data_IF_155517752580
#
_entry.id   IF_155517752580
#
_cell.length_a   1.000
_cell.length_b   1.000
_cell.length_c   1.000
_cell.angle_alpha   90.00
_cell.angle_beta   90.00
_cell.angle_gamma   90.00
#
_symmetry.space_group_name_H-M   'P 1'
#
loop_
_entity.id
_entity.type
_entity.pdbx_description
1 polymer ?
#
# COMPACT_ATOMS: atom_id res chain seq x y z
N UNK A 1 9.62 5.36 -9.48
CA UNK A 1 9.04 4.25 -9.74
C UNK A 1 8.13 3.48 -11.11
N UNK A 2 9.25 4.14 -11.50
CA UNK A 2 9.77 3.39 -13.56
C UNK A 2 9.98 2.08 -13.00
N UNK A 3 11.02 2.23 -12.12
CA UNK A 3 12.09 0.72 -12.27
C UNK A 3 11.16 -0.63 -12.07
N UNK A 4 10.08 -0.93 -11.55
CA UNK A 4 9.24 -1.70 -11.56
C UNK A 4 8.49 -2.04 -12.70
N UNK A 5 7.82 -1.30 -13.53
CA UNK A 5 7.51 -1.42 -14.85
C UNK A 5 8.67 -1.77 -15.88
N UNK A 6 9.24 -1.81 -15.57
CA UNK A 6 10.94 -1.36 -16.27
C UNK A 6 11.46 -2.85 -16.44
N UNK A 7 11.36 -3.34 -14.98
CA UNK A 7 12.00 -4.72 -14.86
C UNK A 7 10.93 -6.01 -15.04
N UNK A 8 9.67 -5.43 -15.22
CA UNK A 8 8.80 -6.19 -15.62
C UNK A 8 8.58 -6.60 -17.57
N UNK A 9 8.69 -5.70 -17.75
CA UNK A 9 8.95 -5.75 -19.84
C UNK A 9 10.58 -6.14 -20.01
N UNK A 10 11.53 -6.06 -19.49
CA UNK A 10 12.95 -6.50 -19.34
C UNK A 10 13.50 -7.47 -18.66
N UNK A 11 12.67 -7.78 -18.09
CA UNK A 11 13.42 -9.32 -17.09
C UNK A 11 13.14 -9.34 -16.55
N UNK A 12 11.17 -10.11 -16.62
CA UNK A 12 9.85 -10.34 -16.06
C UNK A 12 9.81 -11.49 -15.25
N UNK A 13 11.27 -12.36 -15.73
CA UNK A 13 11.01 -13.73 -14.78
C UNK A 13 12.56 -13.70 -13.55
N UNK A 14 13.45 -12.22 -13.23
CA UNK A 14 14.45 -12.18 -12.78
C UNK A 14 13.37 -11.84 -11.37
N UNK A 15 14.27 -12.44 -10.23
CA UNK A 15 13.39 -12.03 -8.67
C UNK A 15 14.05 -10.67 -8.67
N UNK A 16 12.26 -9.66 -7.71
CA UNK A 16 12.18 -8.23 -7.20
C UNK A 16 12.29 -8.58 -5.92
N UNK A 17 10.99 -9.67 -5.31
CA UNK A 17 10.90 -9.32 -3.51
C UNK A 17 10.92 -10.94 -3.61
N UNK A 18 11.77 -11.65 -2.40
CA UNK A 18 11.53 -12.55 -1.96
C UNK A 18 11.63 -13.69 -3.21
N UNK A 19 10.96 -14.33 -3.32
CA UNK A 19 10.94 -15.76 -4.35
C UNK A 19 9.70 -15.27 -5.48
N UNK A 20 9.79 -13.84 -5.69
CA UNK A 20 8.61 -13.39 -6.69
C UNK A 20 9.26 -12.81 -7.84
N UNK A 21 8.89 -12.78 -8.92
CA UNK A 21 9.59 -12.26 -10.12
C UNK A 21 9.27 -10.87 -10.36
N UNK A 22 9.94 -9.71 -11.19
CA UNK A 22 9.19 -8.29 -11.42
C UNK A 22 8.08 -8.45 -12.12
N UNK A 23 7.54 -9.82 -12.46
CA UNK A 23 6.17 -9.49 -13.70
C UNK A 23 5.22 -10.16 -12.43
N UNK A 24 5.71 -10.86 -11.52
CA UNK A 24 4.58 -11.08 -10.24
C UNK A 24 4.02 -10.05 -9.69
N UNK A 25 5.29 -9.35 -9.53
CA UNK A 25 4.75 -7.94 -8.41
C UNK A 25 4.17 -6.95 -9.27
N UNK A 26 4.70 -6.76 -10.53
CA UNK A 26 4.36 -6.17 -11.28
C UNK A 26 2.27 -5.85 -11.39
N UNK A 27 2.17 -7.44 -12.00
CA UNK A 27 0.91 -7.65 -11.61
C UNK A 27 0.06 -7.13 -10.52
N UNK A 28 0.85 -7.83 -9.53
CA UNK A 28 0.15 -7.69 -8.78
C UNK A 28 -0.42 -5.95 -8.31
N UNK A 29 0.85 -5.52 -8.53
CA UNK A 29 0.73 -3.56 -7.95
C UNK A 29 -0.48 -3.15 -9.17
N UNK A 30 -0.33 -3.52 -9.98
CA UNK A 30 -1.39 -3.37 -11.50
C UNK A 30 -3.18 -3.50 -10.97
N UNK A 31 -3.07 -4.83 -10.24
CA UNK A 31 -4.59 -5.60 -9.50
C UNK A 31 -4.59 -4.22 -8.50
N UNK A 32 -3.79 -4.20 -7.93
CA UNK A 32 -4.30 -3.85 -6.65
C UNK A 32 -4.50 -1.67 -6.65
N UNK A 33 -3.47 -1.42 -7.43
CA UNK A 33 -3.54 0.08 -7.70
C UNK A 33 -5.18 0.72 -8.33
N UNK A 34 -6.29 -0.38 -9.27
CA UNK A 34 -7.08 -0.36 -9.59
C UNK A 34 -8.48 -0.24 -8.81
N UNK A 35 -7.57 -1.22 -7.88
CA UNK A 35 -8.78 -1.10 -6.79
C UNK A 35 -9.36 0.54 -5.36
N UNK A 36 -7.54 0.69 -5.42
CA UNK A 36 -7.48 2.22 -4.91
C UNK A 36 -7.46 3.26 -5.69
N UNK A 37 -8.05 3.30 -7.20
CA UNK A 37 -8.00 4.04 -8.08
C UNK A 37 -9.40 4.60 -7.68
N UNK A 38 -10.38 3.31 -7.39
CA UNK A 38 -11.88 3.62 -6.91
C UNK A 38 -12.30 4.00 -5.43
N UNK A 39 -11.46 4.30 -5.34
CA UNK A 39 -11.48 4.80 -3.30
C UNK A 39 -11.67 6.47 -4.15
N UNK A 40 -12.28 7.05 -3.03
CA UNK A 40 -12.60 8.80 -3.48
C UNK A 40 -11.39 9.76 -2.27
N UNK A 41 -10.62 8.64 -1.69
CA UNK A 41 -9.48 9.25 -0.58
C UNK A 41 -8.42 9.85 -1.23
N UNK A 42 -7.86 10.81 -0.99
CA UNK A 42 -6.53 10.92 -1.79
C UNK A 42 -5.56 10.83 -0.70
N UNK A 43 -5.84 10.47 0.59
CA UNK A 43 -4.83 10.27 1.37
C UNK A 43 -5.20 8.89 2.08
N UNK A 44 -4.61 7.80 2.08
CA UNK A 44 -5.08 6.72 3.17
C UNK A 44 -3.92 6.05 4.01
N UNK A 45 -4.32 5.03 4.66
CA UNK A 45 -3.28 4.93 5.71
C UNK A 45 -3.00 3.36 5.53
N UNK A 46 -1.89 2.34 6.06
CA UNK A 46 -1.62 0.97 6.10
C UNK A 46 -1.08 0.32 7.60
N UNK A 47 -1.92 -0.24 8.58
CA UNK A 47 -1.87 -1.24 9.13
C UNK A 47 -1.58 -2.24 8.81
N UNK A 48 0.66 -3.09 8.39
CA UNK A 48 0.17 -4.55 8.45
C UNK A 48 1.93 -4.79 9.02
N UNK A 49 2.06 -6.00 9.23
CA UNK A 49 3.56 -6.39 9.41
C UNK A 49 4.06 -6.63 8.07
N UNK A 50 5.15 -6.64 7.92
CA UNK A 50 6.13 -6.51 7.15
C UNK A 50 5.77 -7.65 5.77
N UNK A 51 5.61 -7.22 4.68
CA UNK A 51 5.49 -8.71 3.89
C UNK A 51 5.23 -7.99 2.93
N UNK A 52 5.22 -9.61 1.73
CA UNK A 52 5.25 -9.18 -0.11
C UNK A 52 4.06 -8.48 -0.35
N UNK A 53 2.52 -8.76 0.25
CA UNK A 53 1.46 -8.35 0.14
C UNK A 53 1.72 -6.30 0.65
N UNK A 54 1.80 -6.40 1.37
CA UNK A 54 2.38 -4.87 1.92
C UNK A 54 2.89 -3.82 0.69
N UNK A 55 4.15 -4.98 0.77
CA UNK A 55 4.77 -3.85 -0.37
C UNK A 55 4.29 -4.08 -1.27
N UNK A 56 2.99 -4.92 -2.24
CA UNK A 56 2.60 -4.65 -3.18
C UNK A 56 1.36 -3.13 -3.05
N UNK A 57 0.99 -3.21 -2.17
CA UNK A 57 -0.14 -2.49 -1.67
C UNK A 57 0.47 -0.72 -1.35
N UNK A 58 1.72 -0.97 -0.79
CA UNK A 58 2.52 0.55 -1.20
C UNK A 58 2.36 0.97 -1.83
N UNK A 59 3.40 -0.57 -2.95
CA UNK A 59 3.58 0.55 -4.07
C UNK A 59 2.30 0.84 -4.99
N UNK A 60 1.73 0.14 -4.97
CA UNK A 60 0.04 0.49 -6.07
C UNK A 60 -0.62 2.04 -5.26
N UNK A 61 0.14 2.05 -3.54
CA UNK A 61 -0.41 3.46 -3.50
C UNK A 61 0.12 4.89 -4.30
N UNK A 62 1.34 4.64 -4.30
CA UNK A 62 2.46 5.35 -5.18
C UNK A 62 1.99 5.26 -6.53
N UNK A 63 1.77 4.53 -6.92
CA UNK A 63 1.02 4.82 -8.54
C UNK A 63 0.05 5.02 -8.79
N UNK A 64 -0.88 4.88 -7.97
CA UNK A 64 -2.10 6.02 -8.52
C UNK A 64 -2.34 7.20 -7.28
N UNK A 65 -0.83 7.45 -7.12
CA UNK A 65 -0.40 9.01 -7.01
C UNK A 65 -1.52 9.38 -5.44
N UNK A 66 -1.61 8.35 -4.76
CA UNK A 66 -1.90 9.09 -3.08
C UNK A 66 -1.06 9.30 -2.35
N UNK A 67 -1.51 10.16 -1.44
CA UNK A 67 -0.90 9.96 -0.05
C UNK A 67 -0.88 8.94 0.92
N UNK A 68 0.50 8.39 1.73
CA UNK A 68 0.11 6.92 2.70
C UNK A 68 0.61 7.39 3.71
N UNK A 69 0.06 6.65 4.55
CA UNK A 69 0.56 7.13 5.94
C UNK A 69 0.67 5.61 6.15
N UNK A 70 2.01 5.43 6.76
CA UNK A 70 2.01 4.04 7.67
C UNK A 70 2.33 3.78 8.75
N UNK A 71 1.27 2.95 9.25
CA UNK A 71 0.90 2.98 10.63
C UNK A 71 1.76 2.19 11.50
N UNK A 72 2.44 2.56 12.61
CA UNK A 72 2.96 1.62 13.49
C UNK A 72 2.44 0.40 13.81
N UNK A 73 3.06 -1.12 13.86
CA UNK A 73 2.18 -2.15 14.02
C UNK A 73 1.81 -1.99 16.14
N UNK A 74 2.61 -1.70 16.88
CA UNK A 74 2.82 -1.31 18.01
C UNK A 74 2.07 -0.40 18.86
N UNK A 75 1.70 0.51 18.22
CA UNK A 75 0.12 1.26 18.67
C UNK A 75 -0.64 1.08 19.04
N UNK A 76 -1.53 1.35 20.18
CA UNK A 76 -2.76 1.13 20.67
C UNK A 76 -3.59 1.22 19.89
N UNK A 77 -5.00 1.32 19.60
CA UNK A 77 -6.22 1.44 19.23
C UNK A 77 -6.11 3.14 19.56
N UNK A 78 -6.12 3.67 20.71
CA UNK A 78 -6.03 5.20 20.70
C UNK A 78 -5.07 5.85 19.99
N UNK A 79 -3.94 5.85 20.12
CA UNK A 79 -2.99 6.29 19.05
C UNK A 79 -3.07 6.16 17.85
N UNK A 80 -3.64 5.20 17.48
CA UNK A 80 -3.69 4.79 15.85
C UNK A 80 -4.88 6.02 15.26
N UNK A 81 -5.78 6.02 16.12
CA UNK A 81 -7.21 6.97 16.19
C UNK A 81 -6.84 8.36 16.35
N UNK A 82 -5.83 9.01 17.08
CA UNK A 82 -5.24 10.04 17.00
C UNK A 82 -4.43 10.48 15.92
N UNK A 83 -3.17 9.42 15.29
CA UNK A 83 -2.75 9.80 14.29
C UNK A 83 -3.45 10.07 12.92
N UNK A 84 -4.84 9.48 12.97
CA UNK A 84 -5.64 9.26 11.58
C UNK A 84 -6.01 10.54 11.94
N UNK A 85 -6.78 11.02 13.06
CA UNK A 85 -7.57 11.86 12.84
C UNK A 85 -6.74 13.49 12.57
N UNK A 86 -5.40 13.60 13.16
CA UNK A 86 -4.27 14.31 12.87
C UNK A 86 -3.85 14.67 11.42
N UNK A 87 -4.11 13.78 10.94
CA UNK A 87 -3.67 13.60 9.05
C UNK A 87 -5.02 13.52 8.20
N UNK A 88 -5.98 13.87 9.41
CA UNK A 88 -7.19 13.64 8.34
C UNK A 88 -7.18 12.68 7.10
N UNK A 89 -7.15 11.26 7.78
CA UNK A 89 -7.15 10.12 7.04
C UNK A 89 -8.13 9.03 8.10
N UNK A 90 -9.16 8.95 6.87
CA UNK A 90 -10.75 7.99 7.08
C UNK A 90 -10.70 6.53 6.53
N UNK A 91 -9.58 6.30 5.54
CA UNK A 91 -9.55 4.99 5.24
C UNK A 91 -8.51 4.23 5.43
N UNK A 92 -8.55 3.05 5.84
CA UNK A 92 -7.22 2.32 6.23
C UNK A 92 -7.32 0.98 5.59
N UNK A 93 -6.35 0.40 4.87
CA UNK A 93 -6.16 -1.13 4.37
C UNK A 93 -5.30 -1.63 5.34
N UNK A 94 -5.57 -2.63 5.68
CA UNK A 94 -4.50 -3.85 6.77
C UNK A 94 -4.61 -5.35 6.38
N UNK A 95 -3.74 -5.74 7.11
CA UNK A 95 -3.61 -7.07 7.23
C UNK A 95 -4.80 -7.48 8.13
N UNK A 96 -5.18 -9.17 8.05
CA UNK A 96 -6.01 -9.99 8.57
C UNK A 96 -5.65 -9.57 10.18
N UNK A 97 -4.67 -9.96 10.66
CA UNK A 97 -4.03 -9.91 12.13
C UNK A 97 -4.11 -8.31 12.83
N UNK A 98 -4.61 -7.44 11.67
CA UNK A 98 -4.15 -6.35 12.62
C UNK A 98 -5.30 -5.69 12.90
N UNK A 99 -6.85 -6.02 12.38
CA UNK A 99 -8.09 -5.55 12.34
C UNK A 99 -8.71 -4.99 13.06
N UNK A 100 -8.55 -6.03 14.80
CA UNK A 100 -8.71 -5.39 16.31
C UNK A 100 -8.13 -4.17 16.86
N UNK A 101 -7.21 -3.91 15.88
CA UNK A 101 -6.15 -2.45 16.52
C UNK A 101 -6.96 -1.22 15.76
N UNK A 102 -7.68 -1.60 14.59
CA UNK A 102 -8.38 -0.40 14.40
C UNK A 102 -9.55 0.19 14.92
N UNK A 103 -9.90 1.53 15.00
CA UNK A 103 -11.33 2.06 15.99
C UNK A 103 -12.35 1.80 14.97
N UNK A 104 -13.15 1.45 15.59
CA UNK A 104 -14.99 1.09 15.03
C UNK A 104 -15.14 2.53 13.87
N UNK A 105 -14.81 3.59 14.13
CA UNK A 105 -15.12 5.20 13.54
C UNK A 105 -14.77 4.93 11.86
N UNK A 106 -13.70 4.48 11.49
CA UNK A 106 -13.48 4.50 10.40
C UNK A 106 -13.41 3.60 9.50
N UNK A 107 -13.34 3.80 8.06
CA UNK A 107 -13.65 2.80 7.05
C UNK A 107 -12.39 1.66 6.73
N UNK A 108 -12.57 0.52 7.04
CA UNK A 108 -10.81 -0.66 6.96
C UNK A 108 -11.54 -1.54 5.50
N UNK A 109 -10.47 -1.54 5.43
CA UNK A 109 -10.63 -2.63 4.02
C UNK A 109 -9.30 -3.84 4.10
N UNK A 110 -9.78 -5.24 4.29
CA UNK A 110 -8.56 -6.07 4.60
C UNK A 110 -7.86 -6.04 3.41
N UNK A 111 -6.03 -6.60 3.46
CA UNK A 111 -6.03 -6.92 2.23
C UNK A 111 -6.30 -7.99 1.68
N UNK A 112 -6.03 -8.45 0.08
CA UNK A 112 -6.20 -9.69 -0.19
C UNK A 112 -5.69 -10.38 -0.46
N UNK A 113 -5.51 -11.65 -0.07
CA UNK A 113 -4.49 -12.68 0.12
C UNK A 113 -3.42 -12.48 -1.31
N UNK A 114 -1.96 -12.42 -1.13
CA UNK A 114 -1.41 -12.43 -2.15
C UNK A 114 -1.79 -13.71 -3.25
N UNK A 115 -2.02 -14.91 -3.34
CA UNK A 115 -2.03 -15.59 -4.03
C UNK A 115 -3.58 -14.97 -5.28
N UNK A 116 -4.47 -14.30 -4.53
CA UNK A 116 -5.61 -13.78 -5.08
C UNK A 116 -4.99 -12.73 -6.08
N UNK A 117 -4.53 -11.82 -5.98
CA UNK A 117 -3.72 -11.08 -6.32
C UNK A 117 -2.84 -10.98 -7.59
N UNK A 118 -1.82 -12.44 -7.03
CA UNK A 118 -0.93 -12.44 -8.12
C UNK A 118 -1.49 -13.50 -9.65
N UNK A 119 -2.59 -13.59 -8.77
CA UNK A 119 -3.58 -14.38 -10.01
C UNK A 119 -4.66 -14.00 -11.29
N UNK A 120 -4.58 -12.76 -10.84
CA UNK A 120 -4.86 -11.89 -12.16
C UNK A 120 -4.42 -11.24 -13.10
N UNK A 121 -4.88 -11.52 -14.31
CA UNK A 121 -3.32 -12.04 -15.23
C UNK A 121 -4.14 -10.95 -16.52
N UNK A 122 -5.66 -10.27 -16.40
CA UNK A 122 -5.85 -9.59 -16.91
C UNK A 122 -6.05 -8.26 -16.77
N UNK A 123 -5.29 -7.81 -15.59
CA UNK A 123 -5.25 -6.29 -15.09
C UNK A 123 -4.35 -5.51 -16.09
N UNK A 124 -5.68 -4.50 -16.79
CA UNK A 124 -4.91 -3.13 -17.58
C UNK A 124 -3.90 -2.42 -17.04
N UNK A 125 -2.83 -1.97 -17.22
CA UNK A 125 -2.09 -0.64 -17.00
C UNK A 125 -2.44 0.14 -17.28
N UNK A 126 -3.09 1.11 -17.32
CA UNK A 126 -3.53 2.59 -17.68
C UNK A 126 -3.15 3.66 -16.70
N UNK A 127 -2.20 3.35 -15.46
CA UNK A 127 -1.73 4.36 -14.97
C UNK A 127 -0.08 4.81 -15.38
N UNK A 128 -0.26 6.27 -14.51
CA UNK A 128 1.26 7.22 -14.36
C UNK A 128 2.00 6.51 -13.83
N UNK A 129 2.96 5.84 -14.65
CA UNK A 129 4.19 5.60 -13.41
C UNK A 129 4.96 6.86 -12.72
N UNK A 130 5.27 7.76 -13.25
CA UNK A 130 6.10 9.16 -12.85
C UNK A 130 5.68 9.42 -12.19
N UNK A 131 6.60 10.14 -11.36
CA UNK A 131 7.07 10.78 -10.00
C UNK A 131 7.68 12.11 -10.00
N UNK A 132 7.17 13.16 -9.55
CA UNK A 132 7.69 14.36 -9.37
C UNK A 132 8.90 14.18 -7.90
N UNK A 133 9.56 14.85 -7.75
CA UNK A 133 10.52 15.11 -6.59
C UNK A 133 9.99 15.45 -5.20
N UNK A 134 9.24 16.22 -5.70
CA UNK A 134 8.11 16.76 -4.89
C UNK A 134 6.87 16.00 -4.10
N UNK A 135 6.52 15.18 -4.95
CA UNK A 135 5.07 14.63 -4.69
C UNK A 135 5.61 13.32 -3.32
N UNK A 136 4.83 14.06 -2.13
CA UNK A 136 4.72 13.67 -1.08
C UNK A 136 4.31 12.19 -1.16
N UNK A 137 5.06 11.32 -0.85
CA UNK A 137 3.95 9.47 -1.49
C UNK A 137 4.05 9.18 0.26
N UNK A 138 4.96 9.10 0.98
CA UNK A 138 4.87 8.42 2.29
C UNK A 138 5.06 9.15 3.20
N UNK A 139 4.11 9.01 4.65
CA UNK A 139 4.50 9.77 6.18
C UNK A 139 4.65 8.94 6.69
N UNK A 140 5.72 8.58 7.58
CA UNK A 140 5.99 8.15 8.87
C UNK A 140 5.95 8.42 9.84
N UNK A 141 5.13 8.49 10.77
CA UNK A 141 5.29 8.69 12.22
C UNK A 141 6.76 7.80 13.08
N UNK A 142 7.68 8.45 13.56
CA UNK A 142 8.18 7.34 14.89
C UNK A 142 7.75 7.73 15.71
N UNK A 143 7.80 6.87 16.23
CA UNK A 143 7.60 5.92 18.02
C UNK A 143 8.48 6.44 18.81
N UNK A 144 9.88 7.34 18.24
CA UNK A 144 10.75 7.93 19.40
C UNK A 144 10.84 9.26 19.55
N UNK A 145 9.67 10.01 18.93
CA UNK A 145 9.64 11.25 19.31
C UNK A 145 8.35 11.68 20.00
N UNK A 146 8.11 10.88 21.13
CA UNK A 146 6.81 10.90 22.31
C UNK A 146 7.67 10.98 23.12
N UNK A 147 8.92 12.26 23.17
CA UNK A 147 9.69 12.69 24.67
C UNK A 147 8.52 13.09 25.37
#
# INVERSE_FOLDING_TARGET
MDWLRYGAEHYPNRICINEYTYNDIYRGVVHVARKLELLGASRIAILSDNSVTMAIYVLATMVVHKELLLLNVHLKPKEIKNQLAQLDVTTVLHSVERREQLPNSISTIVFESLERILSDEEADDTFDWTFEDRDIAIIMNTSATTG
#
